data_IF_018023317200
#
_entry.id   IF_018023317200
#
_cell.length_a   1.000
_cell.length_b   1.000
_cell.length_c   1.000
_cell.angle_alpha   90.00
_cell.angle_beta   90.00
_cell.angle_gamma   90.00
#
_symmetry.space_group_name_H-M   'P 1'
#
loop_
_entity.id
_entity.type
_entity.pdbx_description
1 polymer ?
#
# COMPACT_ATOMS: atom_id res chain seq x y z
N UNK A 1 29.35 -12.56 7.25
CA UNK A 1 27.76 -12.72 8.08
C UNK A 1 26.72 -11.56 7.74
N UNK A 2 25.44 -12.34 6.61
CA UNK A 2 24.33 -11.70 6.20
C UNK A 2 23.21 -11.06 7.33
N UNK A 3 22.68 -10.25 7.55
CA UNK A 3 21.69 -10.09 8.41
C UNK A 3 20.92 -10.34 7.69
N UNK A 4 19.82 -11.26 7.79
CA UNK A 4 18.65 -11.37 7.20
C UNK A 4 17.76 -10.80 8.50
N UNK A 5 17.09 -9.48 7.67
CA UNK A 5 15.53 -9.27 8.52
C UNK A 5 14.61 -9.56 8.03
N UNK A 6 13.99 -9.91 8.28
CA UNK A 6 12.54 -10.37 8.56
C UNK A 6 11.61 -9.59 9.38
N UNK A 7 10.58 -9.04 9.19
CA UNK A 7 9.38 -8.43 10.03
C UNK A 7 7.89 -8.61 9.26
N UNK A 8 7.52 -9.38 10.31
CA UNK A 8 5.75 -9.69 9.95
C UNK A 8 5.06 -8.97 10.68
N UNK A 9 3.73 -7.85 9.95
CA UNK A 9 3.34 -7.18 10.66
C UNK A 9 1.62 -7.67 10.71
N UNK A 10 0.95 -7.75 11.34
CA UNK A 10 -0.10 -8.32 11.24
C UNK A 10 -1.46 -7.22 11.01
N UNK A 11 -1.73 -7.35 9.83
CA UNK A 11 -2.43 -5.98 9.04
C UNK A 11 -4.08 -6.07 9.94
N UNK A 12 -4.23 -7.24 9.97
CA UNK A 12 -5.63 -7.58 10.63
C UNK A 12 -5.65 -9.31 10.85
N UNK A 13 -6.71 -9.57 11.49
CA UNK A 13 -7.05 -11.41 11.72
C UNK A 13 -6.64 -12.09 10.52
N UNK A 14 -5.70 -12.61 10.01
CA UNK A 14 -5.48 -13.81 9.16
C UNK A 14 -4.64 -12.95 7.82
N UNK A 15 -4.22 -11.83 7.63
CA UNK A 15 -3.37 -11.23 7.22
C UNK A 15 -2.12 -10.55 7.41
N UNK A 16 -1.15 -10.68 7.05
CA UNK A 16 0.02 -10.34 7.42
C UNK A 16 1.14 -9.71 6.17
N UNK A 17 1.60 -8.76 6.17
CA UNK A 17 2.55 -7.88 5.32
C UNK A 17 3.95 -8.69 6.14
N UNK A 18 4.84 -9.26 5.17
CA UNK A 18 5.83 -10.11 5.35
C UNK A 18 7.05 -9.36 5.13
N UNK A 19 8.17 -8.43 5.35
CA UNK A 19 8.78 -7.49 4.84
C UNK A 19 10.27 -8.33 5.06
N UNK A 20 11.11 -8.70 3.97
CA UNK A 20 12.25 -9.19 3.73
C UNK A 20 13.04 -8.93 2.78
N UNK A 21 14.38 -9.33 2.78
CA UNK A 21 15.33 -9.08 1.81
C UNK A 21 14.73 -9.33 0.24
N UNK A 22 14.17 -10.17 0.28
CA UNK A 22 13.39 -10.37 -1.40
C UNK A 22 12.49 -9.67 -1.77
N UNK A 23 11.62 -8.61 -1.64
CA UNK A 23 10.47 -7.61 -1.05
C UNK A 23 9.77 -7.91 -0.38
N UNK A 24 8.89 -7.26 -0.45
CA UNK A 24 7.26 -7.23 0.86
C UNK A 24 6.53 -8.37 0.08
N UNK A 25 5.74 -9.00 0.94
CA UNK A 25 5.06 -10.18 0.48
C UNK A 25 3.49 -10.24 1.14
N UNK A 26 2.55 -10.19 0.91
CA UNK A 26 1.06 -10.17 1.93
C UNK A 26 0.99 -11.74 1.70
N UNK A 27 0.82 -11.98 2.93
CA UNK A 27 0.16 -13.53 3.16
C UNK A 27 -0.98 -13.73 3.78
N UNK A 28 -2.16 -14.44 3.43
CA UNK A 28 -3.57 -14.55 3.87
C UNK A 28 -3.81 -15.98 4.58
N UNK A 29 -4.36 -16.35 5.63
CA UNK A 29 -4.66 -17.98 6.07
C UNK A 29 -4.34 -17.43 7.66
N UNK A 30 -5.60 -18.72 7.82
CA UNK A 30 -5.66 -18.37 9.60
C UNK A 30 -4.98 -19.94 10.14
N UNK A 31 -4.57 -20.36 11.23
CA UNK A 31 -4.16 -21.45 11.84
C UNK A 31 -4.22 -22.67 10.68
N UNK A 32 -3.13 -23.25 9.88
CA UNK A 32 -3.19 -24.69 9.34
C UNK A 32 -3.60 -23.92 7.62
N UNK A 33 -3.61 -22.98 7.36
CA UNK A 33 -3.52 -22.96 6.17
C UNK A 33 -3.14 -21.42 5.78
N UNK A 34 -2.03 -21.40 4.90
CA UNK A 34 -1.29 -20.26 4.39
C UNK A 34 -0.99 -19.71 2.84
N UNK A 35 -1.45 -18.55 2.24
CA UNK A 35 -1.47 -18.07 0.96
C UNK A 35 -0.58 -16.94 1.07
N UNK A 36 0.73 -16.93 0.58
CA UNK A 36 1.60 -15.69 0.38
C UNK A 36 2.14 -15.30 -1.20
N UNK A 37 1.04 -14.29 -1.49
CA UNK A 37 1.63 -13.59 -3.30
C UNK A 37 2.78 -12.73 -2.67
N UNK A 38 4.04 -12.82 -3.57
CA UNK A 38 5.03 -11.50 -3.44
C UNK A 38 4.78 -10.47 -5.29
N UNK A 39 5.32 -9.94 -4.83
CA UNK A 39 4.95 -8.56 -5.87
C UNK A 39 6.03 -9.11 -7.09
N UNK A 40 6.29 -10.54 -7.48
CA UNK A 40 6.87 -10.71 -8.48
C UNK A 40 6.05 -11.78 -8.90
N UNK A 41 4.42 -11.77 -8.75
CA UNK A 41 3.58 -12.87 -9.47
C UNK A 41 4.13 -14.18 -8.97
N UNK A 42 4.86 -14.63 -7.58
CA UNK A 42 4.66 -16.00 -7.29
C UNK A 42 3.81 -16.13 -6.05
N UNK A 43 3.09 -16.93 -6.09
CA UNK A 43 1.99 -17.80 -5.26
C UNK A 43 2.73 -18.86 -4.92
N UNK A 44 2.90 -18.66 -3.30
CA UNK A 44 2.64 -19.89 -2.18
C UNK A 44 2.00 -20.10 -1.53
N UNK A 45 1.51 -21.20 -1.44
CA UNK A 45 0.22 -22.14 -1.12
C UNK A 45 0.99 -22.96 0.23
N UNK A 46 0.62 -22.58 1.75
CA UNK A 46 1.48 -23.28 2.57
C UNK A 46 0.20 -24.26 3.46
N UNK A 47 -0.18 -25.32 3.46
CA UNK A 47 -0.73 -25.93 4.36
C UNK A 47 -0.08 -26.63 5.42
N UNK A 48 -0.82 -26.82 6.61
CA UNK A 48 -0.22 -27.38 7.56
C UNK A 48 -0.94 -27.78 8.77
N UNK A 49 -0.84 -29.23 9.90
CA UNK A 49 -1.65 -29.51 10.45
C UNK A 49 -1.18 -28.48 12.07
N UNK A 50 -2.00 -27.54 12.38
CA UNK A 50 -2.06 -26.84 13.55
C UNK A 50 -1.65 -27.97 14.93
N UNK A 51 0.03 -27.33 15.35
CA UNK A 51 0.49 -28.16 16.37
C UNK A 51 1.44 -29.53 16.27
N UNK A 52 1.72 -29.51 14.94
CA UNK A 52 2.41 -30.78 14.85
C UNK A 52 3.69 -30.29 13.82
N UNK A 53 3.92 -29.62 13.50
CA UNK A 53 4.90 -28.81 12.96
C UNK A 53 5.08 -29.10 11.49
N UNK A 54 3.96 -30.06 10.79
CA UNK A 54 4.39 -30.71 9.67
C UNK A 54 3.45 -29.74 9.03
N UNK A 55 4.32 -29.19 7.69
CA UNK A 55 3.71 -28.58 5.88
C UNK A 55 4.08 -28.65 5.30
N UNK A 56 3.09 -28.62 4.42
CA UNK A 56 3.15 -28.84 2.77
C UNK A 56 3.35 -27.44 2.08
N UNK A 57 4.07 -27.30 1.26
CA UNK A 57 4.68 -25.89 0.62
C UNK A 57 4.26 -25.91 -0.66
N UNK A 58 3.14 -25.45 -1.70
CA UNK A 58 3.64 -25.66 -2.81
C UNK A 58 3.43 -24.23 -3.91
N UNK A 59 4.78 -24.09 -4.42
CA UNK A 59 5.25 -22.32 -5.13
C UNK A 59 4.93 -22.54 -6.54
N UNK A 60 4.19 -21.44 -7.02
CA UNK A 60 3.41 -21.49 -8.89
C UNK A 60 3.95 -20.30 -9.10
N UNK A 61 4.35 -20.16 -9.96
CA UNK A 61 4.34 -19.12 -11.02
C UNK A 61 3.54 -18.76 -11.62
N UNK A 62 3.30 -17.47 -11.76
CA UNK A 62 1.61 -16.61 -12.35
C UNK A 62 2.23 -17.32 -14.08
N UNK A 63 3.35 -16.74 -14.45
CA UNK A 63 4.07 -16.36 -15.45
C UNK A 63 3.59 -18.11 -16.53
N UNK A 64 3.25 -19.35 -15.86
CA UNK A 64 3.41 -20.47 -15.98
C UNK A 64 1.91 -20.46 -16.26
N UNK A 65 0.96 -19.97 -15.73
CA UNK A 65 -0.53 -20.29 -16.09
C UNK A 65 -1.06 -19.46 -17.06
N UNK A 66 -0.12 -18.44 -17.97
CA UNK A 66 -0.97 -17.35 -18.58
C UNK A 66 0.07 -17.48 -20.03
N UNK A 67 1.15 -18.10 -20.08
CA UNK A 67 2.31 -18.68 -21.08
C UNK A 67 1.19 -20.09 -22.03
N UNK A 68 -0.05 -19.59 -22.51
CA UNK A 68 0.21 -20.52 -23.67
C UNK A 68 0.96 -19.70 -24.84
N UNK A 69 1.92 -21.02 -25.47
CA UNK A 69 2.38 -20.68 -26.62
C UNK A 69 4.04 -21.59 -26.76
N UNK A 70 3.68 -22.30 -27.74
CA UNK A 70 4.40 -22.73 -28.91
C UNK A 70 6.08 -22.61 -28.63
N UNK A 71 6.53 -23.98 -28.77
CA UNK A 71 7.81 -24.81 -29.83
C UNK A 71 8.54 -25.45 -28.66
N UNK A 72 8.70 -26.90 -28.99
CA UNK A 72 9.15 -27.56 -30.49
C UNK A 72 9.54 -29.19 -29.58
N UNK A 73 8.89 -29.88 -30.77
CA UNK A 73 9.46 -31.50 -30.72
C UNK A 73 10.98 -31.99 -30.13
N UNK A 74 10.59 -33.44 -30.01
CA UNK A 74 11.56 -33.97 -29.72
C UNK A 74 11.42 -35.55 -29.47
N UNK A 75 10.89 -36.55 -30.35
CA UNK A 75 11.36 -38.16 -30.36
C UNK A 75 10.33 -38.99 -29.52
N UNK A 76 9.93 -39.85 -30.73
CA UNK A 76 8.48 -41.28 -30.31
C UNK A 76 9.27 -41.93 -29.20
N UNK A 77 8.31 -42.65 -28.54
CA UNK A 77 8.04 -43.99 -28.28
C UNK A 77 6.39 -44.78 -28.71
N UNK A 78 6.22 -45.35 -29.01
CA UNK A 78 4.94 -46.07 -29.68
C UNK A 78 5.16 -47.36 -27.94
N UNK A 79 3.31 -47.12 -28.05
CA UNK A 79 3.09 -48.39 -27.24
C UNK A 79 1.94 -48.09 -26.74
N UNK A 80 0.92 -48.93 -27.00
CA UNK A 80 -0.06 -49.84 -26.63
C UNK A 80 -1.36 -48.71 -25.78
N UNK A 81 -2.29 -48.65 -26.54
CA UNK A 81 -3.86 -48.43 -26.54
C UNK A 81 -3.94 -49.28 -25.09
N UNK A 82 -4.76 -49.05 -24.07
CA UNK A 82 -6.23 -49.16 -23.71
C UNK A 82 -7.09 -48.19 -23.09
N UNK A 83 -8.56 -48.30 -23.70
CA UNK A 83 -9.39 -47.48 -23.16
C UNK A 83 -9.70 -47.36 -21.94
N UNK A 84 -9.95 -46.74 -21.27
CA UNK A 84 -10.84 -45.84 -19.92
C UNK A 84 -10.52 -45.04 -20.32
N UNK A 85 -11.95 -44.46 -20.89
CA UNK A 85 -12.92 -43.00 -21.01
C UNK A 85 -13.76 -43.04 -19.70
N UNK A 86 -13.28 -42.64 -18.62
CA UNK A 86 -14.27 -42.43 -17.33
C UNK A 86 -13.81 -40.52 -17.17
N UNK A 87 -15.27 -40.75 -17.43
CA UNK A 87 -15.61 -39.34 -16.82
C UNK A 87 -14.95 -38.51 -15.65
N UNK A 88 -14.01 -37.49 -15.88
CA UNK A 88 -13.65 -36.79 -14.63
C UNK A 88 -14.74 -36.06 -14.53
N UNK A 89 -15.59 -36.41 -14.19
CA UNK A 89 -17.01 -35.41 -13.31
C UNK A 89 -16.05 -34.10 -12.97
N UNK A 90 -16.06 -32.78 -13.73
CA UNK A 90 -15.49 -31.88 -12.67
C UNK A 90 -16.07 -31.85 -11.75
N UNK A 91 -15.28 -31.76 -10.51
CA UNK A 91 -15.82 -31.58 -9.19
C UNK A 91 -15.66 -30.16 -8.87
N UNK A 92 -16.86 -29.33 -8.77
CA UNK A 92 -17.36 -28.78 -8.30
C UNK A 92 -16.17 -28.06 -7.02
N UNK A 93 -16.38 -26.93 -6.59
CA UNK A 93 -15.55 -26.37 -5.85
C UNK A 93 -16.63 -26.99 -4.51
N UNK A 94 -16.22 -27.28 -3.14
CA UNK A 94 -16.64 -27.62 -1.92
C UNK A 94 -17.01 -26.18 -1.16
N UNK A 95 -18.13 -26.38 -0.11
CA UNK A 95 -18.85 -25.29 0.22
C UNK A 95 -18.00 -24.46 0.81
N UNK A 96 -16.49 -25.15 2.04
CA UNK A 96 -15.48 -24.61 2.39
C UNK A 96 -14.76 -24.19 0.98
N UNK A 97 -14.26 -24.11 0.21
CA UNK A 97 -13.46 -23.62 -0.77
C UNK A 97 -14.24 -22.44 -1.31
N UNK A 98 -15.38 -22.32 -1.22
CA UNK A 98 -16.41 -21.32 -2.17
C UNK A 98 -15.78 -20.20 -0.86
N UNK A 99 -16.47 -21.11 0.29
CA UNK A 99 -16.27 -19.48 1.45
C UNK A 99 -15.00 -19.16 1.61
N UNK A 100 -14.24 -20.12 1.50
CA UNK A 100 -12.66 -19.34 1.44
C UNK A 100 -12.26 -18.40 0.54
N UNK A 101 -12.84 -18.36 -0.78
CA UNK A 101 -12.56 -17.68 -1.70
C UNK A 101 -13.39 -16.44 -1.50
N UNK A 102 -15.01 -16.29 -1.23
CA UNK A 102 -15.13 -15.39 -0.50
C UNK A 102 -14.70 -14.51 -0.03
N UNK A 103 -14.19 -14.90 1.31
CA UNK A 103 -12.96 -14.68 2.19
C UNK A 103 -12.16 -13.54 1.57
N UNK A 104 -11.31 -14.29 0.43
CA UNK A 104 -10.41 -13.79 -0.19
C UNK A 104 -10.66 -12.84 -0.94
N UNK A 105 -11.82 -12.55 -1.58
CA UNK A 105 -12.27 -11.62 -2.64
C UNK A 105 -12.93 -10.27 -1.15
N UNK A 106 -13.29 -11.01 -0.47
CA UNK A 106 -13.94 -9.71 0.66
C UNK A 106 -12.41 -8.98 1.33
N UNK A 107 -11.42 -9.86 1.60
CA UNK A 107 -10.33 -9.31 1.76
C UNK A 107 -9.43 -8.21 0.85
N UNK A 108 -9.25 -8.85 -0.15
CA UNK A 108 -8.82 -7.86 -1.68
C UNK A 108 -10.01 -6.39 -1.62
N UNK A 109 -11.27 -6.51 -1.64
CA UNK A 109 -11.79 -5.13 -1.71
C UNK A 109 -11.80 -4.42 -0.17
N UNK A 110 -11.82 -4.90 1.10
CA UNK A 110 -11.38 -4.04 2.19
C UNK A 110 -9.83 -3.33 2.12
N UNK A 111 -8.92 -4.39 1.33
CA UNK A 111 -7.80 -3.94 1.27
C UNK A 111 -7.28 -2.25 -0.21
N UNK A 112 -8.40 -2.39 -0.61
CA UNK A 112 -8.46 -1.29 -1.90
C UNK A 112 -9.29 -0.46 -0.94
N UNK A 113 -10.35 -0.68 -0.53
CA UNK A 113 -11.28 0.37 0.91
C UNK A 113 -10.04 1.75 0.88
N UNK A 114 -9.69 0.52 2.03
CA UNK A 114 -8.09 1.01 3.07
C UNK A 114 -7.12 1.97 2.23
N UNK A 115 -6.88 1.91 1.13
CA UNK A 115 -5.67 2.55 0.14
C UNK A 115 -6.54 3.96 -0.08
N UNK A 116 -7.97 3.88 -0.29
CA UNK A 116 -8.87 4.99 -0.58
C UNK A 116 -8.99 5.94 0.25
N UNK A 117 -9.02 5.30 1.68
CA UNK A 117 -9.97 5.89 2.68
C UNK A 117 -8.90 6.22 3.92
N UNK A 118 -7.35 5.73 3.68
CA UNK A 118 -6.36 6.58 4.66
C UNK A 118 -6.44 8.12 5.13
N UNK A 119 -6.96 8.78 4.57
CA UNK A 119 -7.38 10.49 4.80
C UNK A 119 -8.46 10.10 6.26
N UNK A 120 -9.05 8.63 6.23
CA UNK A 120 -9.94 9.00 7.43
C UNK A 120 -9.31 8.62 9.01
N UNK A 121 -8.51 7.72 8.69
CA UNK A 121 -7.61 7.57 10.14
C UNK A 121 -6.88 8.88 10.33
N UNK A 122 -6.12 9.41 11.65
CA UNK A 122 -5.72 10.22 12.08
C UNK A 122 -5.11 10.03 13.68
N UNK A 123 -3.44 10.35 14.08
CA UNK A 123 -3.29 10.16 15.33
C UNK A 123 -4.11 11.04 16.32
N UNK A 124 -3.99 11.52 17.69
CA UNK A 124 -4.86 12.56 18.11
C UNK A 124 -3.97 13.45 18.60
N UNK A 125 -4.38 14.89 18.55
CA UNK A 125 -3.31 15.65 18.94
C UNK A 125 -2.38 15.92 19.59
N UNK A 126 -1.67 16.28 20.36
CA UNK A 126 -0.60 16.80 21.28
C UNK A 126 -1.01 18.21 21.58
N UNK A 127 -1.48 18.04 22.94
CA UNK A 127 -1.78 19.49 23.64
C UNK A 127 0.02 19.62 23.98
N UNK A 128 0.85 20.99 23.61
CA UNK A 128 1.95 20.78 24.36
C UNK A 128 2.19 21.56 25.37
N UNK A 129 0.93 22.36 25.98
CA UNK A 129 0.65 23.72 26.66
C UNK A 129 0.58 23.04 27.77
N UNK A 130 -0.05 21.53 27.91
CA UNK A 130 -0.67 20.93 29.37
C UNK A 130 0.19 19.58 29.52
N UNK A 131 1.31 19.09 28.23
CA UNK A 131 2.32 18.20 28.53
C UNK A 131 2.70 18.24 30.03
N UNK A 132 3.05 17.59 30.82
CA UNK A 132 3.51 17.18 31.95
C UNK A 132 4.31 15.64 32.63
N UNK A 133 3.55 14.96 31.62
CA UNK A 133 4.07 13.64 31.94
C UNK A 133 4.10 12.48 31.17
N UNK A 134 4.97 11.51 30.70
CA UNK A 134 5.26 10.86 29.74
C UNK A 134 6.45 10.74 29.04
N UNK A 135 6.82 10.25 27.88
CA UNK A 135 8.13 10.05 27.15
C UNK A 135 8.51 11.31 26.25
N UNK A 136 7.45 12.09 25.69
CA UNK A 136 7.19 13.40 25.69
C UNK A 136 7.23 14.88 26.29
N UNK A 137 6.75 14.73 27.43
CA UNK A 137 6.42 15.57 28.16
C UNK A 137 7.93 16.69 28.17
N UNK A 138 9.61 15.74 27.93
CA UNK A 138 10.59 16.40 28.44
C UNK A 138 11.14 17.76 26.91
N UNK A 139 10.28 17.47 25.68
CA UNK A 139 10.36 18.11 24.46
C UNK A 139 9.57 19.30 24.93
N UNK A 140 8.31 19.44 25.69
CA UNK A 140 7.09 20.39 25.57
C UNK A 140 7.71 21.75 25.36
N UNK A 141 8.27 22.09 26.09
CA UNK A 141 8.94 23.73 26.37
C UNK A 141 9.85 24.17 24.87
N UNK A 142 10.40 22.94 24.51
CA UNK A 142 11.38 22.78 23.30
C UNK A 142 10.52 23.39 22.09
N UNK A 143 9.60 22.47 22.01
CA UNK A 143 8.42 22.36 20.74
C UNK A 143 8.03 23.29 20.90
N UNK A 144 7.35 24.08 21.99
CA UNK A 144 6.28 25.38 21.87
C UNK A 144 7.37 26.27 21.63
N UNK A 145 8.57 26.83 22.01
CA UNK A 145 9.49 27.47 21.16
C UNK A 145 9.99 27.19 19.72
N UNK A 146 9.65 26.81 19.11
CA UNK A 146 9.99 26.46 18.03
C UNK A 146 11.08 26.31 17.91
N UNK A 147 11.87 25.28 18.65
CA UNK A 147 13.04 24.29 18.28
C UNK A 147 13.01 23.24 17.34
N UNK A 148 13.74 23.46 16.32
CA UNK A 148 13.41 22.58 15.42
C UNK A 148 14.10 21.60 15.16
N UNK A 149 15.45 21.02 16.33
CA UNK A 149 15.73 19.74 16.58
C UNK A 149 15.17 18.74 17.24
N UNK A 150 13.99 19.71 18.18
CA UNK A 150 12.68 18.97 19.27
C UNK A 150 11.66 18.44 18.01
N UNK A 151 11.49 19.21 17.32
CA UNK A 151 10.31 18.51 16.20
C UNK A 151 11.16 17.39 15.69
N UNK A 152 12.14 17.30 15.17
CA UNK A 152 12.46 15.81 14.87
C UNK A 152 12.79 14.86 15.77
N UNK A 153 13.59 14.89 16.67
CA UNK A 153 13.13 13.76 17.82
C UNK A 153 12.07 13.79 18.55
N UNK A 154 10.62 14.32 18.16
CA UNK A 154 9.33 14.01 18.25
C UNK A 154 9.05 13.12 17.39
N UNK A 155 9.46 13.61 16.08
CA UNK A 155 8.84 12.70 15.12
C UNK A 155 9.66 11.35 15.30
N UNK A 156 10.87 11.09 15.07
CA UNK A 156 11.48 9.84 15.49
C UNK A 156 10.91 9.30 16.60
N UNK A 157 10.60 9.69 17.50
CA UNK A 157 9.92 8.88 18.72
C UNK A 157 9.07 8.28 18.61
N UNK A 158 7.41 9.32 18.20
CA UNK A 158 6.37 8.92 17.85
C UNK A 158 6.26 8.06 16.39
N UNK A 159 6.91 8.38 15.79
CA UNK A 159 6.76 7.68 14.46
C UNK A 159 4.88 7.76 13.15
N UNK A 160 4.74 9.01 13.44
CA UNK A 160 3.49 9.33 12.93
C UNK A 160 3.18 9.38 11.61
N UNK A 161 3.95 8.21 10.47
CA UNK A 161 3.94 8.01 9.50
C UNK A 161 3.86 6.16 9.42
N UNK A 162 4.63 5.65 10.40
CA UNK A 162 5.12 4.20 10.23
C UNK A 162 3.84 3.38 10.27
N UNK A 163 2.54 3.20 10.44
CA UNK A 163 1.69 2.71 9.93
C UNK A 163 1.23 2.54 8.63
N UNK A 164 2.02 3.66 7.53
CA UNK A 164 1.95 4.14 6.20
C UNK A 164 3.15 3.67 5.55
N UNK A 165 4.13 3.57 5.92
CA UNK A 165 5.30 2.72 5.89
C UNK A 165 4.43 1.26 5.68
N UNK A 166 3.67 0.81 5.91
CA UNK A 166 3.64 -0.50 6.20
C UNK A 166 2.57 -0.79 4.16
N UNK A 167 2.23 0.19 3.80
CA UNK A 167 1.95 0.54 2.51
C UNK A 167 2.79 -0.14 1.29
N UNK A 168 4.08 0.26 1.88
CA UNK A 168 5.32 0.26 1.16
C UNK A 168 6.05 1.49 0.71
N UNK A 169 4.97 2.60 0.33
CA UNK A 169 5.38 3.89 0.53
C UNK A 169 6.75 4.49 1.72
N UNK A 170 7.13 5.54 1.50
CA UNK A 170 8.32 5.74 2.42
C UNK A 170 8.23 7.74 2.27
N UNK A 171 8.91 8.06 3.33
CA UNK A 171 8.45 9.74 3.70
C UNK A 171 9.84 10.10 4.45
N UNK A 172 10.04 11.49 4.31
CA UNK A 172 11.15 12.54 4.46
C UNK A 172 10.60 13.77 4.96
N UNK A 173 11.25 14.00 5.91
CA UNK A 173 10.93 15.35 6.65
C UNK A 173 11.85 16.19 6.79
N UNK A 174 11.01 17.42 6.45
CA UNK A 174 12.51 18.66 6.56
C UNK A 174 11.69 20.02 6.86
N UNK A 175 12.54 20.97 7.52
CA UNK A 175 12.06 22.56 7.57
C UNK A 175 13.45 23.49 7.98
N UNK A 176 13.43 24.58 7.47
CA UNK A 176 14.13 25.59 8.21
C UNK A 176 13.42 26.49 8.83
N UNK A 177 12.26 26.83 9.06
CA UNK A 177 10.78 27.19 9.90
C UNK A 177 10.18 26.83 10.45
N UNK A 178 9.95 26.99 11.45
CA UNK A 178 9.78 26.40 13.13
C UNK A 178 7.82 26.66 13.06
N UNK A 179 7.34 27.29 12.00
CA UNK A 179 5.51 27.35 11.67
C UNK A 179 5.79 26.50 10.17
N UNK A 180 6.55 25.71 9.47
CA UNK A 180 6.41 25.34 8.40
C UNK A 180 7.11 23.72 8.44
N UNK A 181 6.31 23.00 8.24
CA UNK A 181 6.77 21.42 7.79
C UNK A 181 6.76 20.85 6.29
N UNK A 182 7.84 20.46 5.73
CA UNK A 182 8.26 20.17 4.23
C UNK A 182 8.01 18.52 4.76
N UNK A 183 7.06 17.43 3.76
CA UNK A 183 7.18 16.40 3.69
C UNK A 183 6.92 15.59 2.31
N UNK A 184 8.43 14.86 2.10
CA UNK A 184 8.33 13.99 0.57
C UNK A 184 8.11 12.98 0.98
N UNK A 185 6.81 12.43 0.03
CA UNK A 185 6.05 11.40 0.56
C UNK A 185 6.37 10.41 -1.46
N UNK A 186 7.07 9.56 -0.78
CA UNK A 186 7.25 8.87 -2.19
C UNK A 186 6.39 7.57 -1.91
N UNK A 187 5.42 7.64 -3.40
CA UNK A 187 4.86 7.01 -3.62
C UNK A 187 4.68 5.57 -3.57
N UNK A 188 5.74 5.36 -4.69
CA UNK A 188 6.35 4.08 -5.03
C UNK A 188 5.08 3.11 -5.51
N UNK A 189 4.08 3.56 -6.71
CA UNK A 189 2.85 3.00 -7.08
C UNK A 189 3.27 1.50 -7.19
N UNK A 190 3.97 1.23 -8.25
CA UNK A 190 4.61 0.26 -8.38
C UNK A 190 4.58 -1.22 -7.53
N UNK A 191 4.66 -0.76 -6.57
CA UNK A 191 5.10 -1.78 -5.18
C UNK A 191 3.59 -1.76 -4.02
N UNK A 192 2.75 -0.51 -4.44
CA UNK A 192 1.72 -0.37 -3.39
C UNK A 192 0.58 -0.66 -4.04
N UNK A 193 0.24 -0.41 -5.42
CA UNK A 193 -1.00 -0.78 -6.03
C UNK A 193 -0.81 -1.51 -6.35
N UNK A 194 -2.07 -2.70 -6.40
CA UNK A 194 -2.13 -3.51 -7.71
C UNK A 194 -2.61 -3.47 -8.95
N UNK A 195 -2.30 -4.32 -9.95
CA UNK A 195 -2.24 -4.43 -11.10
C UNK A 195 -3.91 -5.24 -11.89
N UNK A 196 -4.22 -6.09 -10.24
CA UNK A 196 -5.11 -6.64 -10.84
C UNK A 196 -6.45 -7.15 -10.23
N UNK A 197 -7.73 -7.79 -10.57
CA UNK A 197 -9.01 -7.14 -9.89
C UNK A 197 -9.37 -8.62 -9.90
N UNK A 198 -9.46 -8.63 -8.18
CA UNK A 198 -10.09 -10.18 -8.02
C UNK A 198 -11.78 -10.31 -7.79
N UNK A 199 -12.82 -11.24 -8.47
CA UNK A 199 -14.23 -11.27 -8.23
C UNK A 199 -14.55 -12.59 -7.93
N UNK A 200 -15.31 -12.89 -7.36
CA UNK A 200 -16.02 -14.06 -7.13
C UNK A 200 -16.87 -14.58 -8.44
N UNK A 201 -16.68 -15.78 -8.90
CA UNK A 201 -17.30 -16.35 -9.90
C UNK A 201 -19.09 -16.81 -9.71
N UNK A 202 -19.60 -17.07 -10.20
CA UNK A 202 -21.25 -17.89 -10.22
C UNK A 202 -21.01 -19.52 -9.39
N UNK A 203 -20.14 -19.69 -9.93
CA UNK A 203 -19.37 -21.26 -9.53
C UNK A 203 -18.73 -21.15 -8.43
N UNK A 204 -18.04 -19.90 -7.63
CA UNK A 204 -17.52 -19.43 -6.32
C UNK A 204 -15.94 -20.07 -6.52
N UNK A 205 -15.37 -19.83 -7.49
CA UNK A 205 -13.94 -19.63 -8.31
C UNK A 205 -13.66 -17.82 -8.04
N UNK A 206 -12.66 -18.45 -7.99
CA UNK A 206 -11.59 -16.72 -8.12
C UNK A 206 -11.49 -16.21 -9.30
N UNK A 207 -12.24 -15.48 -10.07
CA UNK A 207 -11.38 -14.64 -11.03
C UNK A 207 -10.47 -13.69 -11.18
N UNK A 208 -9.15 -13.67 -11.78
CA UNK A 208 -8.76 -12.69 -11.91
C UNK A 208 -8.48 -11.87 -13.05
N UNK A 209 -7.92 -10.67 -13.15
CA UNK A 209 -8.10 -9.65 -14.53
C UNK A 209 -7.50 -9.27 -14.33
N UNK A 210 -6.19 -8.31 -15.17
CA UNK A 210 -5.78 -7.24 -15.29
C UNK A 210 -6.54 -5.93 -14.53
N UNK A 211 -6.39 -5.43 -14.34
CA UNK A 211 -7.39 -3.58 -13.99
C UNK A 211 -6.62 -3.24 -15.23
N UNK A 212 -7.91 -2.06 -15.11
CA UNK A 212 -8.33 -1.18 -16.67
C UNK A 212 -7.42 -0.24 -16.13
N UNK A 213 -6.55 0.47 -17.14
CA UNK A 213 -5.59 1.60 -17.26
C UNK A 213 -6.52 3.13 -16.22
N UNK A 214 -8.06 3.36 -16.67
CA UNK A 214 -8.72 4.11 -15.88
C UNK A 214 -8.86 4.00 -14.50
N UNK A 215 -9.05 2.20 -13.46
CA UNK A 215 -9.36 1.79 -12.89
C UNK A 215 -8.06 2.25 -12.00
N UNK A 216 -6.97 1.38 -12.58
CA UNK A 216 -5.78 1.99 -11.77
C UNK A 216 -5.27 3.07 -11.74
N UNK A 217 -5.54 4.10 -12.58
CA UNK A 217 -4.88 5.61 -12.23
C UNK A 217 -5.99 6.24 -10.95
N UNK A 218 -7.00 5.98 -11.57
CA UNK A 218 -8.38 6.45 -10.17
C UNK A 218 -8.07 6.02 -8.85
N UNK A 219 -7.72 4.71 -8.55
CA UNK A 219 -6.96 4.17 -7.61
C UNK A 219 -5.28 5.09 -6.80
N UNK A 220 -4.79 4.93 -7.73
CA UNK A 220 -3.49 5.95 -7.49
C UNK A 220 -3.98 7.31 -7.15
N UNK A 221 -4.79 7.73 -8.08
CA UNK A 221 -5.25 9.18 -7.24
C UNK A 221 -5.95 9.39 -5.93
N UNK A 222 -6.66 8.52 -5.86
CA UNK A 222 -7.26 8.17 -4.27
C UNK A 222 -6.65 8.14 -3.36
N UNK A 223 -5.23 6.94 -3.43
CA UNK A 223 -4.20 6.47 -2.37
C UNK A 223 -3.35 8.06 -2.57
N UNK A 224 -3.18 8.30 -3.62
CA UNK A 224 -2.12 9.88 -3.37
C UNK A 224 -2.46 10.62 -2.34
N UNK A 225 -4.32 10.97 -2.76
CA UNK A 225 -4.95 12.26 -2.32
C UNK A 225 -5.16 12.18 -0.50
N UNK A 226 -5.44 10.95 -0.56
CA UNK A 226 -5.68 10.44 0.80
C UNK A 226 -4.59 10.42 2.37
N UNK A 227 -3.40 9.38 1.41
CA UNK A 227 -2.02 9.74 2.23
C UNK A 227 -1.70 11.52 2.53
N UNK A 228 -1.69 12.08 1.08
CA UNK A 228 -1.29 13.62 1.51
C UNK A 228 -1.88 14.21 2.48
N UNK A 229 -3.57 13.98 2.48
CA UNK A 229 -4.57 14.72 3.64
C UNK A 229 -3.71 14.07 5.16
N UNK A 230 -3.87 12.46 5.14
CA UNK A 230 -3.36 11.99 6.40
C UNK A 230 -2.19 12.46 7.14
N UNK A 231 -1.05 12.61 6.06
CA UNK A 231 0.29 13.21 6.34
C UNK A 231 0.52 14.72 7.20
N UNK A 232 -0.64 15.75 6.52
CA UNK A 232 -0.89 17.17 7.03
C UNK A 232 -1.41 16.28 8.30
N UNK A 233 -2.63 15.76 8.72
CA UNK A 233 -3.35 15.67 9.97
C UNK A 233 -2.51 15.55 11.09
N UNK A 234 -1.27 14.47 10.56
CA UNK A 234 -0.65 13.46 11.98
C UNK A 234 0.32 14.59 12.11
N UNK A 235 0.81 15.56 11.11
CA UNK A 235 1.71 16.41 11.55
C UNK A 235 1.14 17.41 12.20
N UNK A 236 0.08 17.69 11.81
CA UNK A 236 -0.14 18.95 12.96
C UNK A 236 -0.98 18.94 13.86
N UNK A 237 -1.00 17.48 13.59
CA UNK A 237 -1.76 16.67 15.70
C UNK A 237 -0.40 16.68 16.32
N UNK A 238 1.00 16.39 15.68
CA UNK A 238 1.89 16.16 16.24
C UNK A 238 2.93 17.07 16.92
N UNK A 239 2.64 18.36 16.19
CA UNK A 239 3.44 19.89 15.98
C UNK A 239 2.93 21.04 15.99
N UNK A 240 3.17 22.26 16.23
CA UNK A 240 2.39 23.38 16.58
C UNK A 240 2.68 23.99 15.09
N UNK A 241 3.20 23.49 14.22
CA UNK A 241 3.38 24.20 12.94
C UNK A 241 1.60 24.59 12.48
N UNK A 242 2.17 25.93 11.27
CA UNK A 242 0.85 26.48 10.48
C UNK A 242 0.41 25.61 9.39
N UNK A 243 1.59 25.36 8.91
CA UNK A 243 1.38 24.99 7.29
C UNK A 243 2.66 23.69 6.96
N UNK A 244 1.93 23.22 6.46
CA UNK A 244 2.48 21.76 6.24
C UNK A 244 2.53 21.63 4.48
N UNK A 245 3.93 21.24 3.88
CA UNK A 245 4.05 21.03 2.57
C UNK A 245 4.46 19.86 2.14
N UNK A 246 3.65 19.12 0.98
CA UNK A 246 3.52 17.81 0.89
C UNK A 246 4.24 17.65 -0.32
N UNK A 247 5.13 16.97 -0.94
CA UNK A 247 5.68 17.30 -2.58
C UNK A 247 5.56 15.07 -2.29
N UNK A 248 3.71 14.59 -3.16
CA UNK A 248 4.22 13.47 -3.49
C UNK A 248 5.07 12.88 -4.89
N UNK A 249 6.11 12.16 -4.47
CA UNK A 249 7.24 11.56 -6.02
C UNK A 249 6.66 10.51 -5.88
N UNK A 250 6.89 10.07 -7.44
CA UNK A 250 7.21 8.17 -8.38
C UNK A 250 8.07 8.15 -8.94
N UNK A 251 8.54 7.45 -8.72
CA UNK A 251 9.80 6.31 -10.04
C UNK A 251 8.81 6.41 -11.19
N UNK A 252 9.10 6.58 -12.63
CA UNK A 252 8.17 6.47 -13.77
C UNK A 252 9.32 6.43 -14.68
N UNK A 253 8.77 5.78 -15.53
CA UNK A 253 10.12 5.53 -16.93
C UNK A 253 9.87 7.09 -18.15
N UNK A 254 10.76 7.95 -18.02
CA UNK A 254 10.98 8.78 -18.95
C UNK A 254 11.08 8.50 -20.52
N UNK A 255 10.30 8.42 -20.83
CA UNK A 255 9.11 7.84 -22.26
C UNK A 255 10.42 8.29 -23.70
N UNK A 256 11.30 9.88 -23.34
CA UNK A 256 12.27 10.18 -24.39
C UNK A 256 13.72 9.36 -24.07
N UNK A 257 13.60 9.50 -22.67
CA UNK A 257 15.40 8.64 -22.59
C UNK A 257 15.13 7.26 -22.05
N UNK A 258 14.09 6.48 -22.04
CA UNK A 258 14.11 5.21 -21.53
C UNK A 258 14.47 4.56 -20.49
N UNK A 259 14.80 5.87 -19.32
CA UNK A 259 15.39 5.77 -18.02
C UNK A 259 14.47 5.78 -16.72
N UNK A 260 14.41 4.96 -15.59
CA UNK A 260 13.80 5.74 -14.56
C UNK A 260 13.95 7.06 -14.11
N UNK A 261 13.22 7.45 -13.78
CA UNK A 261 13.33 9.66 -13.47
C UNK A 261 12.68 9.25 -12.57
N UNK A 262 12.64 10.27 -10.88
CA UNK A 262 12.07 10.88 -10.26
C UNK A 262 11.47 11.92 -10.66
N UNK A 263 9.99 11.92 -10.40
CA UNK A 263 8.72 13.14 -10.62
C UNK A 263 8.11 13.49 -9.58
N UNK A 264 7.84 14.76 -9.04
CA UNK A 264 6.82 15.56 -8.22
C UNK A 264 5.26 14.92 -9.17
N UNK A 265 4.55 14.34 -8.75
CA UNK A 265 2.81 14.16 -8.71
C UNK A 265 2.26 14.99 -8.35
N UNK A 266 2.13 15.56 -7.21
CA UNK A 266 1.25 16.47 -6.35
C UNK A 266 2.24 17.07 -5.50
N UNK A 267 2.34 18.30 -5.53
CA UNK A 267 2.79 19.23 -4.57
C UNK A 267 1.31 20.32 -3.69
N UNK A 268 1.37 20.30 -2.81
CA UNK A 268 0.41 20.91 -1.73
C UNK A 268 0.72 21.23 -0.75
N UNK A 269 0.11 22.57 -0.57
CA UNK A 269 0.52 23.31 0.87
C UNK A 269 -1.28 23.63 1.50
N UNK A 270 -0.69 23.14 2.50
CA UNK A 270 -2.36 22.99 3.50
C UNK A 270 -1.57 23.43 4.95
N UNK A 271 -2.80 24.85 5.45
CA UNK A 271 -2.66 25.27 6.36
C UNK A 271 -3.66 24.60 7.91
N UNK A 272 -2.50 24.85 8.83
CA UNK A 272 -3.74 24.39 10.18
C UNK A 272 -5.47 24.64 9.94
N UNK A 273 -5.29 26.29 9.86
CA UNK A 273 -6.63 26.30 9.44
C UNK A 273 -7.77 25.76 8.33
N UNK A 274 -7.42 25.61 7.32
CA UNK A 274 -7.84 24.70 6.55
C UNK A 274 -8.41 23.59 6.51
N UNK A 275 -7.34 23.11 6.91
CA UNK A 275 -7.27 21.47 7.43
C UNK A 275 -8.72 21.34 8.71
N UNK A 276 -8.30 22.17 9.41
CA UNK A 276 -9.49 22.24 10.64
C UNK A 276 -10.83 22.45 10.43
N UNK A 277 -11.61 22.82 9.46
CA UNK A 277 -12.73 23.15 8.81
C UNK A 277 -13.24 21.48 8.27
N UNK A 278 -12.71 20.57 8.24
CA UNK A 278 -12.47 19.56 6.74
C UNK A 278 -13.29 18.10 7.80
N UNK A 279 -14.63 17.94 7.14
CA UNK A 279 -15.31 16.05 7.54
C UNK A 279 -14.61 15.25 6.60
N UNK A 280 -13.47 14.64 7.31
CA UNK A 280 -12.84 13.78 6.45
C UNK A 280 -13.58 12.36 6.65
N UNK A 281 -14.74 12.25 7.62
CA UNK A 281 -15.85 11.21 7.03
C UNK A 281 -16.33 11.45 5.74
N UNK A 282 -16.78 12.28 5.22
CA UNK A 282 -17.39 12.74 3.99
C UNK A 282 -16.75 13.02 2.71
N UNK A 283 -15.61 13.83 2.79
CA UNK A 283 -14.84 14.27 1.97
C UNK A 283 -14.20 13.15 0.91
N UNK A 284 -14.45 13.55 -0.52
CA UNK A 284 -13.64 12.71 -1.46
C UNK A 284 -11.98 13.59 -1.15
N UNK A 285 -11.02 13.07 -1.08
CA UNK A 285 -9.84 13.13 -0.59
C UNK A 285 -9.27 14.19 -2.05
N UNK A 286 -9.32 13.70 -3.63
CA UNK A 286 -9.14 14.06 -4.63
C UNK A 286 -9.80 15.58 -4.50
N UNK A 287 -10.70 15.63 -4.47
CA UNK A 287 -11.65 17.11 -4.79
C UNK A 287 -10.82 17.90 -3.44
N UNK A 288 -11.33 17.21 -2.13
CA UNK A 288 -10.69 17.75 -1.02
C UNK A 288 -9.42 18.74 -1.25
N UNK A 289 -8.20 18.57 -2.15
CA UNK A 289 -7.05 18.35 -2.44
C UNK A 289 -7.00 19.87 -3.24
N UNK A 290 -8.10 19.40 -4.04
CA UNK A 290 -8.03 21.29 -5.10
C UNK A 290 -8.78 22.69 -3.83
N UNK A 291 -9.24 21.88 -2.68
CA UNK A 291 -9.20 23.21 -2.28
C UNK A 291 -8.28 24.37 -1.47
N UNK A 292 -7.01 23.39 -1.37
CA UNK A 292 -5.64 24.04 -0.91
C UNK A 292 -5.01 24.23 -2.18
N UNK A 293 -3.99 25.23 -2.31
CA UNK A 293 -2.87 25.17 -3.33
C UNK A 293 -2.27 24.08 -3.67
N UNK A 294 -2.65 23.86 -4.51
CA UNK A 294 -1.81 22.55 -5.17
C UNK A 294 -1.96 22.82 -6.36
N UNK A 295 -0.34 21.55 -6.88
CA UNK A 295 -0.10 21.27 -7.89
C UNK A 295 -0.70 20.00 -8.27
N UNK A 296 -1.32 19.68 -9.48
CA UNK A 296 -1.94 18.44 -9.60
C UNK A 296 -2.18 18.50 -11.44
N UNK A 297 -1.74 17.93 -12.04
CA UNK A 297 -1.96 17.61 -13.48
C UNK A 297 -2.16 15.93 -13.67
N UNK A 298 -4.11 15.49 -13.41
CA UNK A 298 -3.93 14.05 -13.72
C UNK A 298 -4.69 14.19 -15.12
N UNK A 299 -4.86 12.59 -15.42
CA UNK A 299 -5.64 12.31 -16.27
C UNK A 299 -6.14 10.83 -15.98
N UNK A 300 -7.58 10.37 -16.06
CA UNK A 300 -7.80 9.16 -15.58
C UNK A 300 -7.28 8.13 -17.03
N UNK A 301 -6.75 8.61 -18.10
CA UNK A 301 -6.38 7.66 -18.81
C UNK A 301 -5.01 7.65 -19.21
N UNK A 302 -3.94 8.45 -18.66
CA UNK A 302 -2.88 8.48 -18.40
C UNK A 302 -1.75 8.35 -17.52
N UNK A 303 -2.75 9.13 -15.85
CA UNK A 303 -2.22 8.96 -14.58
C UNK A 303 -1.74 10.23 -14.34
N UNK A 304 -1.03 10.47 -13.50
CA UNK A 304 0.09 11.80 -13.43
C UNK A 304 0.76 12.52 -14.11
N UNK A 305 1.26 13.85 -14.42
CA UNK A 305 2.05 14.92 -15.26
C UNK A 305 2.95 15.22 -14.42
N UNK A 306 4.02 15.23 -14.59
CA UNK A 306 4.88 15.90 -13.22
C UNK A 306 4.64 17.70 -13.52
N UNK A 307 4.69 17.65 -12.52
CA UNK A 307 4.79 19.90 -11.65
C UNK A 307 5.32 19.81 -10.97
N UNK A 308 5.32 21.10 -10.56
CA UNK A 308 6.79 21.81 -10.14
C UNK A 308 6.20 22.19 -8.69
N UNK A 309 7.09 21.89 -7.75
CA UNK A 309 7.11 21.90 -6.59
C UNK A 309 6.31 23.19 -5.90
N UNK A 310 5.92 23.13 -5.05
CA UNK A 310 5.28 24.88 -4.15
C UNK A 310 6.69 25.04 -3.04
N UNK A 311 7.33 25.96 -3.13
CA UNK A 311 8.18 26.21 -2.07
C UNK A 311 7.70 27.21 -0.98
N UNK A 312 8.63 27.54 0.05
CA UNK A 312 8.03 28.07 1.59
C UNK A 312 7.49 29.31 1.37
#
# INVERSE_FOLDING_TARGET
MGLNFRKSIKLFDGVNLNLSKSGPSLSFGKSGMRQSVNLKGQTRTTVGIPGTGVYYTKTSNVKNILGGGKDKKGAASKGAKSAAKTAAAAKGLSEAEIEQNRNTVAEYEAAIEQLKSIHKLSDGAIDWTTLTAGDLAPFAQSVLAGDIDSYFKVIEEVGPFDDLLEYGSSFEVGTDDPSIMQVEFNVRSAEVLPTTVLSLKADGSIAEKDMTKTAYFDLMRDYVSSTILRVARDTFALLPVQTVIIHAQDVQVNSATGQDEEFTLVSAMITRNQIGGINFERVDPSDCLTSFKCNEKFRKTEGYAPVDRILP
#
